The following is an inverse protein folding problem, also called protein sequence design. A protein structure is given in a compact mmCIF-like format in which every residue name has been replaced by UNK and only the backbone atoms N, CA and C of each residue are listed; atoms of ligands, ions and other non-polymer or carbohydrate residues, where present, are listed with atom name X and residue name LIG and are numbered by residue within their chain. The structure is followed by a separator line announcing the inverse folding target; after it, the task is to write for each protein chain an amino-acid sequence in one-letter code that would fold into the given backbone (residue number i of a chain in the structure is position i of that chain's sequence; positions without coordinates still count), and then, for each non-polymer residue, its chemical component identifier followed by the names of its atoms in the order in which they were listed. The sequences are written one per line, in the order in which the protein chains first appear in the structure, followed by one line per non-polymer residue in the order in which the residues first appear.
data_IF_738280009735
#
_entry.id   IF_738280009735
#
_cell.length_a   1.000
_cell.length_b   1.000
_cell.length_c   1.000
_cell.angle_alpha   90.00
_cell.angle_beta   90.00
_cell.angle_gamma   90.00
#
_symmetry.space_group_name_H-M   'P 1'
#
loop_
_entity.id
_entity.type
_entity.pdbx_description
1 polymer ?
#
# COMPACT_ATOMS: atom_id res chain seq x y z
N UNK A 1 -37.72 -11.27 -36.91
CA UNK A 1 -37.27 -9.71 -36.08
C UNK A 1 -36.93 -10.55 -34.68
N UNK A 2 -35.53 -10.66 -34.26
CA UNK A 2 -34.66 -11.03 -32.96
C UNK A 2 -33.39 -10.88 -33.26
N UNK A 3 -33.12 -9.12 -32.97
CA UNK A 3 -31.73 -8.39 -33.05
C UNK A 3 -31.29 -8.60 -31.69
N UNK A 4 -30.76 -9.55 -31.62
CA UNK A 4 -29.27 -9.71 -30.28
C UNK A 4 -28.67 -8.79 -30.21
N UNK A 5 -29.29 -7.71 -29.05
CA UNK A 5 -28.63 -7.16 -28.35
C UNK A 5 -27.66 -7.39 -27.14
N UNK A 6 -26.56 -7.35 -27.83
CA UNK A 6 -25.33 -7.75 -27.24
C UNK A 6 -24.83 -6.32 -26.58
N UNK A 7 -25.14 -6.01 -25.33
CA UNK A 7 -25.02 -4.97 -24.59
C UNK A 7 -23.61 -5.27 -24.18
N UNK A 8 -22.71 -4.58 -25.10
CA UNK A 8 -21.19 -4.87 -24.58
C UNK A 8 -20.80 -4.12 -23.31
N UNK A 9 -21.37 -4.15 -22.10
CA UNK A 9 -20.91 -2.89 -21.38
C UNK A 9 -19.82 -3.15 -21.06
N UNK A 10 -19.32 -1.90 -21.36
CA UNK A 10 -18.04 -1.34 -21.71
C UNK A 10 -18.16 -0.84 -20.19
N UNK A 11 -17.34 -2.00 -19.45
CA UNK A 11 -16.46 -1.60 -18.57
C UNK A 11 -15.21 -0.38 -18.40
N UNK A 12 -16.18 0.32 -17.77
CA UNK A 12 -15.51 1.78 -17.48
C UNK A 12 -14.54 1.46 -16.30
N UNK A 13 -13.42 0.78 -17.00
CA UNK A 13 -12.22 0.33 -16.30
C UNK A 13 -12.01 1.98 -15.57
N UNK A 14 -12.35 2.76 -14.46
CA UNK A 14 -11.82 3.99 -13.32
C UNK A 14 -10.35 3.23 -13.18
N UNK A 15 -9.25 3.75 -13.68
CA UNK A 15 -7.46 3.53 -13.37
C UNK A 15 -7.70 4.47 -12.22
N UNK A 16 -7.79 3.36 -11.11
CA UNK A 16 -8.01 3.60 -9.60
C UNK A 16 -6.08 4.52 -9.79
N UNK A 17 -6.18 5.52 -9.42
CA UNK A 17 -5.08 6.40 -9.18
C UNK A 17 -4.26 5.60 -8.08
N UNK A 18 -3.02 4.67 -8.30
CA UNK A 18 -2.55 3.81 -7.12
C UNK A 18 -1.93 5.56 -6.62
N UNK A 19 -1.53 4.94 -4.83
CA UNK A 19 -0.82 5.69 -3.97
C UNK A 19 0.45 5.07 -3.59
N UNK A 20 1.44 5.64 -3.95
CA UNK A 20 2.31 4.92 -3.18
C UNK A 20 3.02 5.90 -1.73
N UNK A 21 3.40 4.64 -0.91
CA UNK A 21 3.73 5.29 0.44
C UNK A 21 5.55 5.13 0.66
N UNK A 22 6.66 6.06 1.13
CA UNK A 22 7.63 5.35 0.54
C UNK A 22 8.23 5.77 2.15
N UNK A 23 8.62 4.83 3.00
CA UNK A 23 9.68 4.82 3.97
C UNK A 23 10.92 5.31 3.65
N UNK A 24 12.15 5.89 4.23
CA UNK A 24 12.81 6.49 3.91
C UNK A 24 14.19 6.79 5.19
N UNK A 25 14.93 6.23 5.06
CA UNK A 25 15.94 5.92 6.49
C UNK A 25 16.46 7.58 6.19
N UNK A 26 16.90 7.20 8.17
CA UNK A 26 17.36 8.48 8.72
C UNK A 26 18.00 7.96 9.93
N UNK A 27 19.07 8.89 10.74
CA UNK A 27 20.06 8.53 11.70
C UNK A 27 19.24 9.10 12.83
N UNK A 28 17.81 9.73 12.79
CA UNK A 28 17.66 10.24 14.16
C UNK A 28 16.31 9.78 14.32
N UNK A 29 15.52 8.72 13.54
CA UNK A 29 14.42 8.34 13.90
C UNK A 29 14.83 6.76 14.67
N UNK A 30 14.72 5.89 16.03
CA UNK A 30 15.04 5.14 15.92
C UNK A 30 14.22 3.98 15.48
N UNK A 31 14.21 2.62 15.66
CA UNK A 31 14.03 1.62 15.33
C UNK A 31 12.70 1.45 15.64
N UNK A 32 12.46 1.40 17.14
CA UNK A 32 11.27 1.35 17.78
C UNK A 32 10.05 2.34 17.70
N UNK A 33 10.60 3.68 17.25
CA UNK A 33 9.58 4.43 16.61
C UNK A 33 9.22 4.24 15.56
N UNK A 34 9.98 3.76 14.57
CA UNK A 34 9.37 3.25 12.98
C UNK A 34 8.63 2.45 12.94
N UNK A 35 8.63 1.71 14.06
CA UNK A 35 7.74 0.51 14.07
C UNK A 35 6.75 0.77 14.39
N UNK A 36 6.32 1.59 15.59
CA UNK A 36 5.12 2.27 16.50
C UNK A 36 4.25 2.82 14.85
N UNK A 37 4.92 3.43 14.29
CA UNK A 37 4.25 4.43 13.30
C UNK A 37 4.21 3.38 12.20
N UNK A 38 4.51 2.35 11.69
CA UNK A 38 4.16 1.36 11.02
C UNK A 38 2.79 0.69 11.18
N UNK A 39 2.74 0.47 12.80
CA UNK A 39 1.29 -0.24 13.28
C UNK A 39 0.96 0.77 12.93
N UNK A 40 0.75 1.83 13.64
CA UNK A 40 -0.79 2.93 13.77
C UNK A 40 -1.00 3.58 12.42
N UNK A 41 -0.51 3.80 11.17
CA UNK A 41 -0.28 4.18 9.90
C UNK A 41 -0.99 3.11 9.14
N UNK A 42 0.18 1.58 9.12
CA UNK A 42 0.05 1.19 7.43
C UNK A 42 -0.36 -0.26 8.34
N UNK A 43 -1.33 0.30 9.49
CA UNK A 43 -1.53 -1.44 9.84
C UNK A 43 -1.19 -2.18 10.12
N UNK A 44 -0.01 -2.40 10.31
CA UNK A 44 1.21 -3.55 10.54
C UNK A 44 1.15 -4.62 11.80
N UNK A 45 1.45 -5.81 11.71
CA UNK A 45 1.34 -6.29 12.96
C UNK A 45 2.90 -6.02 13.35
N UNK A 46 3.41 -6.54 14.70
CA UNK A 46 4.65 -5.84 14.94
C UNK A 46 6.02 -6.55 14.40
N UNK A 47 5.72 -7.74 13.86
CA UNK A 47 6.73 -8.39 13.51
C UNK A 47 7.13 -7.83 11.60
N UNK A 48 5.80 -7.45 11.36
CA UNK A 48 5.73 -7.16 9.43
C UNK A 48 6.48 -5.57 9.72
N UNK A 49 6.02 -4.63 11.10
CA UNK A 49 6.62 -3.14 11.04
C UNK A 49 8.23 -4.01 11.59
N UNK A 50 8.92 -4.48 12.03
CA UNK A 50 10.01 -4.70 12.15
C UNK A 50 10.82 -4.79 11.26
N UNK A 51 10.62 -6.30 10.09
CA UNK A 51 10.96 -6.56 9.23
C UNK A 51 11.15 -5.37 8.54
N UNK A 52 10.15 -4.88 7.66
CA UNK A 52 10.13 -3.62 6.92
C UNK A 52 10.85 -2.19 7.61
N UNK A 53 11.02 -2.10 8.92
CA UNK A 53 12.06 -1.26 9.53
C UNK A 53 13.70 -1.75 8.66
N UNK A 54 13.86 -2.99 9.12
CA UNK A 54 15.36 -3.42 9.18
C UNK A 54 15.66 -3.41 7.35
N UNK A 55 14.57 -3.93 6.50
CA UNK A 55 14.55 -3.94 5.12
C UNK A 55 14.90 -2.47 4.81
N UNK A 56 14.21 -1.37 5.50
CA UNK A 56 14.67 0.07 4.85
C UNK A 56 16.32 0.47 5.07
N UNK A 57 16.56 -0.03 6.52
CA UNK A 57 18.08 0.36 6.65
C UNK A 57 19.37 -0.14 5.94
N UNK A 58 19.17 -1.28 5.02
CA UNK A 58 20.24 -2.01 4.36
C UNK A 58 19.87 -1.86 2.72
#
# INVERSE_FOLDING_TARGET
MDTKEEVLRESQTVLEKEHSLILFNDEENSFDFVIDVLCSVCEHSEEQAEQCAWITHY
#
